data_IF_793447020845
#
_entry.id   IF_793447020845
#
_cell.length_a   1.000
_cell.length_b   1.000
_cell.length_c   1.000
_cell.angle_alpha   90.00
_cell.angle_beta   90.00
_cell.angle_gamma   90.00
#
_symmetry.space_group_name_H-M   'P 1'
#
loop_
_entity.id
_entity.type
_entity.pdbx_description
1 polymer ?
#
# COMPACT_ATOMS: atom_id res chain seq x y z
N UNK A 1 4.02 13.74 -59.80
CA UNK A 1 3.09 14.05 -58.56
C UNK A 1 2.68 13.05 -57.52
N UNK A 2 1.66 12.81 -57.80
CA UNK A 2 0.47 12.26 -57.10
C UNK A 2 0.83 10.97 -56.26
N UNK A 3 1.75 9.76 -56.69
CA UNK A 3 2.10 8.84 -56.05
C UNK A 3 3.00 8.78 -55.15
N UNK A 4 4.05 10.29 -55.42
CA UNK A 4 5.15 10.47 -54.45
C UNK A 4 4.62 11.23 -53.09
N UNK A 5 3.64 11.71 -53.18
CA UNK A 5 2.76 12.44 -52.02
C UNK A 5 2.07 11.29 -51.49
N UNK A 6 1.79 10.31 -51.55
CA UNK A 6 0.83 8.90 -51.21
C UNK A 6 1.59 8.40 -50.34
N UNK A 7 2.74 7.47 -50.74
CA UNK A 7 4.02 7.08 -50.10
C UNK A 7 4.34 7.77 -48.97
N UNK A 8 4.36 9.25 -49.15
CA UNK A 8 5.20 9.77 -47.96
C UNK A 8 3.74 9.99 -47.04
N UNK A 9 2.90 10.02 -47.32
CA UNK A 9 1.71 10.17 -46.18
C UNK A 9 1.15 9.00 -45.24
N UNK A 10 1.45 7.24 -46.13
CA UNK A 10 1.25 6.65 -45.62
C UNK A 10 2.77 5.91 -44.99
N UNK A 11 3.89 6.57 -44.75
CA UNK A 11 5.22 6.58 -44.28
C UNK A 11 5.05 7.45 -42.87
N UNK A 12 4.64 8.42 -42.93
CA UNK A 12 4.13 9.42 -41.48
C UNK A 12 3.02 8.78 -40.48
N UNK A 13 2.30 8.06 -41.32
CA UNK A 13 0.81 7.28 -40.64
C UNK A 13 1.75 5.88 -39.76
N UNK A 14 2.27 5.39 -40.43
CA UNK A 14 3.14 4.32 -39.56
C UNK A 14 4.29 4.55 -38.89
N UNK A 15 5.01 5.73 -38.86
CA UNK A 15 5.96 6.23 -37.71
C UNK A 15 4.96 6.70 -36.95
N UNK A 16 4.13 7.69 -36.93
CA UNK A 16 2.99 7.95 -36.31
C UNK A 16 2.28 6.82 -35.03
N UNK A 17 1.85 5.29 -35.63
CA UNK A 17 1.91 4.06 -34.92
C UNK A 17 2.25 3.66 -34.54
N UNK A 18 4.01 4.00 -34.60
CA UNK A 18 4.84 3.56 -33.52
C UNK A 18 5.18 4.64 -32.86
N UNK A 19 5.33 5.29 -32.87
CA UNK A 19 5.52 6.28 -31.62
C UNK A 19 4.21 6.09 -30.93
N UNK A 20 3.20 5.71 -30.77
CA UNK A 20 1.92 5.60 -29.90
C UNK A 20 2.03 4.26 -29.13
N UNK A 21 3.13 3.56 -29.24
CA UNK A 21 3.31 2.23 -28.33
C UNK A 21 3.06 2.50 -26.97
N UNK A 22 2.85 2.74 -26.63
CA UNK A 22 2.05 2.70 -25.04
C UNK A 22 3.33 2.84 -24.08
N UNK A 23 3.66 4.07 -23.23
CA UNK A 23 4.23 3.88 -22.54
C UNK A 23 3.25 3.65 -21.28
N UNK A 24 3.65 2.26 -20.76
CA UNK A 24 3.18 1.75 -19.31
C UNK A 24 4.03 1.98 -18.92
N UNK A 25 4.23 3.53 -18.30
CA UNK A 25 5.27 3.55 -17.15
C UNK A 25 4.31 2.74 -15.89
N UNK A 26 4.88 2.37 -15.02
CA UNK A 26 4.88 1.28 -14.01
C UNK A 26 4.45 2.54 -13.05
N UNK A 27 3.60 2.61 -12.04
CA UNK A 27 3.24 3.35 -11.12
C UNK A 27 4.50 3.22 -10.04
N UNK A 28 5.20 4.65 -9.65
CA UNK A 28 6.22 4.05 -9.07
C UNK A 28 5.91 3.49 -7.22
N UNK A 29 6.59 2.28 -6.99
CA UNK A 29 5.76 1.57 -5.72
C UNK A 29 7.16 2.50 -4.57
N UNK A 30 6.49 3.21 -3.96
CA UNK A 30 7.20 4.42 -2.85
C UNK A 30 7.91 3.23 -2.22
N UNK A 31 7.01 1.80 -1.66
CA UNK A 31 8.13 1.09 -0.75
C UNK A 31 8.90 0.59 -1.11
N UNK A 32 8.95 -0.04 -2.44
CA UNK A 32 10.19 -0.55 -3.00
C UNK A 32 11.12 0.46 -3.11
N UNK A 33 11.04 1.43 -3.69
CA UNK A 33 12.08 2.65 -3.68
C UNK A 33 12.45 3.62 -2.08
N UNK A 34 11.96 2.62 -1.24
CA UNK A 34 12.08 3.70 0.19
C UNK A 34 13.13 1.96 0.90
N UNK A 35 12.85 1.19 0.26
CA UNK A 35 13.42 -0.54 1.13
C UNK A 35 15.18 -0.47 -0.17
N UNK A 36 14.82 -0.23 -1.15
CA UNK A 36 16.40 0.25 -1.72
C UNK A 36 17.12 1.66 -1.34
N UNK A 37 16.64 2.49 -0.40
CA UNK A 37 16.96 3.21 0.30
C UNK A 37 17.74 3.48 1.61
N UNK A 38 17.49 2.14 1.66
CA UNK A 38 17.75 1.96 3.13
C UNK A 38 19.65 1.66 3.66
N UNK A 39 20.27 2.75 3.77
CA UNK A 39 21.61 2.91 4.27
C UNK A 39 22.03 1.43 5.33
N UNK A 40 23.09 0.60 5.19
CA UNK A 40 23.19 -0.47 6.28
C UNK A 40 23.30 0.37 7.74
N UNK A 41 22.42 0.31 8.16
CA UNK A 41 22.79 0.53 10.12
C UNK A 41 21.45 1.52 11.15
N UNK A 42 20.43 2.08 10.17
CA UNK A 42 19.46 3.03 10.74
C UNK A 42 18.20 2.30 10.42
N UNK A 43 17.34 1.37 11.13
CA UNK A 43 15.85 1.22 10.96
C UNK A 43 15.27 2.22 11.20
N UNK A 44 15.18 2.91 12.65
CA UNK A 44 14.16 3.92 12.81
C UNK A 44 14.42 4.92 11.98
N UNK A 45 15.04 5.53 10.96
CA UNK A 45 15.06 6.71 10.22
C UNK A 45 14.18 5.96 8.74
N UNK A 46 13.78 5.01 8.45
CA UNK A 46 12.57 3.83 7.67
C UNK A 46 11.59 4.09 8.01
N UNK A 47 11.53 3.64 9.72
CA UNK A 47 10.08 3.35 10.47
C UNK A 47 9.20 4.14 11.21
N UNK A 48 10.16 4.92 11.01
CA UNK A 48 9.35 6.11 12.49
C UNK A 48 9.94 5.97 13.53
N UNK A 49 8.57 6.43 14.45
CA UNK A 49 8.61 6.45 16.09
C UNK A 49 8.18 5.06 16.72
N UNK A 50 8.58 4.35 17.29
CA UNK A 50 7.49 3.48 18.27
C UNK A 50 6.19 3.52 18.87
N UNK A 51 5.10 2.69 18.77
CA UNK A 51 5.08 1.79 18.63
C UNK A 51 5.15 0.44 16.74
N UNK A 52 5.27 1.34 15.90
CA UNK A 52 5.11 0.89 14.74
C UNK A 52 6.40 0.53 13.82
N UNK A 53 7.28 -0.14 14.58
CA UNK A 53 8.99 -0.47 14.32
C UNK A 53 8.91 -1.66 14.36
N UNK A 54 10.17 -2.42 13.74
CA UNK A 54 10.40 -3.38 13.56
C UNK A 54 11.21 -3.95 14.82
N UNK A 55 11.58 -3.05 15.14
CA UNK A 55 12.49 -2.94 16.82
C UNK A 55 12.03 -2.66 17.87
N UNK A 56 10.67 -2.31 17.79
CA UNK A 56 10.26 -2.33 19.21
C UNK A 56 9.85 -3.37 20.15
N UNK A 57 9.71 -3.15 21.02
CA UNK A 57 9.30 -4.65 21.92
C UNK A 57 8.57 -3.86 22.77
N UNK A 58 7.38 -4.71 23.23
CA UNK A 58 6.59 -4.40 24.67
C UNK A 58 6.71 -5.73 25.51
N UNK A 59 7.24 -6.09 26.72
CA UNK A 59 6.87 -7.32 27.17
C UNK A 59 5.48 -7.04 27.82
N UNK A 60 4.67 -6.06 27.93
CA UNK A 60 3.72 -6.19 28.15
C UNK A 60 2.60 -6.39 27.50
N UNK A 61 2.72 -6.13 25.55
CA UNK A 61 1.95 -6.37 24.63
C UNK A 61 0.94 -5.44 24.86
N UNK A 62 1.16 -4.26 25.18
CA UNK A 62 0.14 -3.01 25.73
C UNK A 62 -0.63 -2.77 24.55
N UNK A 63 -2.07 -2.51 24.40
CA UNK A 63 -2.94 -2.00 23.87
C UNK A 63 -2.44 -0.61 22.89
N UNK A 64 -2.04 -0.26 21.55
CA UNK A 64 -1.28 0.90 21.23
C UNK A 64 -3.18 1.67 20.57
N UNK A 65 -3.58 2.57 20.98
CA UNK A 65 -4.29 3.32 20.99
C UNK A 65 -4.47 4.19 19.90
N UNK A 66 -3.81 3.41 18.58
CA UNK A 66 -3.53 4.29 17.28
C UNK A 66 -5.01 5.56 16.94
N UNK A 67 -6.05 5.09 17.37
CA UNK A 67 -7.41 6.34 17.26
C UNK A 67 -6.92 7.43 17.95
N UNK A 68 -6.63 7.77 19.12
CA UNK A 68 -6.52 8.58 20.53
C UNK A 68 -5.03 9.20 19.98
N UNK A 69 -4.47 8.28 18.99
CA UNK A 69 -2.93 8.98 19.42
C UNK A 69 -2.91 9.86 17.59
N UNK A 70 -3.73 9.52 17.15
CA UNK A 70 -4.09 9.80 15.51
C UNK A 70 -2.54 9.31 14.84
N UNK A 71 -2.35 8.31 15.00
CA UNK A 71 -1.19 7.30 14.30
C UNK A 71 -2.03 6.60 13.40
N UNK A 72 -1.34 6.22 12.34
CA UNK A 72 -1.59 5.25 11.41
C UNK A 72 -1.10 3.93 12.19
N UNK A 73 -1.80 2.81 12.03
CA UNK A 73 -1.54 1.90 12.43
C UNK A 73 -0.76 0.86 11.42
N UNK A 74 0.21 0.34 11.91
CA UNK A 74 0.94 -0.86 10.80
C UNK A 74 1.14 -2.32 11.46
N UNK A 75 1.10 -3.43 10.63
CA UNK A 75 1.36 -4.47 10.82
C UNK A 75 2.89 -4.77 11.73
N UNK A 76 3.01 -3.96 12.51
CA UNK A 76 4.58 -4.29 13.55
C UNK A 76 3.87 -4.57 15.24
N UNK A 77 4.49 -5.51 15.60
CA UNK A 77 4.09 -5.82 16.91
C UNK A 77 5.39 -6.57 17.90
N UNK A 78 6.29 -6.58 18.47
CA UNK A 78 6.99 -7.10 18.97
C UNK A 78 8.39 -7.68 18.54
N UNK A 79 8.73 -7.41 16.83
CA UNK A 79 9.58 -8.07 16.41
C UNK A 79 8.78 -8.75 15.01
N UNK A 80 7.62 -9.08 15.48
CA UNK A 80 6.60 -9.53 14.22
C UNK A 80 6.34 -8.70 13.48
N UNK A 81 5.95 -9.01 12.01
CA UNK A 81 5.31 -8.50 11.28
C UNK A 81 6.38 -7.63 10.16
N UNK A 82 5.54 -7.05 9.08
CA UNK A 82 6.21 -6.41 7.58
C UNK A 82 5.90 -5.33 7.17
N UNK A 83 6.24 -4.56 6.41
CA UNK A 83 5.47 -3.30 5.52
C UNK A 83 5.05 -4.31 4.41
N UNK A 84 3.60 -3.26 4.72
CA UNK A 84 2.69 -3.52 3.34
C UNK A 84 3.70 -3.42 1.80
N UNK A 85 3.78 -4.33 1.04
CA UNK A 85 4.42 -3.40 -0.07
C UNK A 85 3.36 -3.61 -1.59
N UNK A 86 2.30 -3.69 -1.09
CA UNK A 86 0.99 -3.29 -2.29
C UNK A 86 0.48 -2.01 -2.15
N UNK A 87 -0.51 -1.46 -2.92
CA UNK A 87 -1.68 -0.29 -3.02
C UNK A 87 -2.44 -0.74 -1.22
N UNK A 88 -2.75 0.21 -0.51
CA UNK A 88 -3.40 0.24 0.90
C UNK A 88 -4.56 1.13 0.53
N UNK A 89 -5.70 0.50 1.66
CA UNK A 89 -6.47 1.58 2.37
C UNK A 89 -6.39 2.01 3.46
N UNK A 90 -5.96 2.90 3.76
CA UNK A 90 -4.90 3.33 5.16
C UNK A 90 -6.68 4.28 6.06
N UNK A 91 -7.51 4.43 5.31
CA UNK A 91 -8.59 4.91 6.14
C UNK A 91 -9.42 3.67 6.65
N UNK A 92 -9.25 2.65 5.86
CA UNK A 92 -9.95 0.91 6.68
C UNK A 92 -9.11 0.44 7.46
N UNK A 93 -7.29 0.53 7.19
CA UNK A 93 -6.58 0.50 8.55
C UNK A 93 -7.24 1.26 10.12
N UNK A 94 -7.01 2.85 9.84
CA UNK A 94 -7.22 3.62 10.74
C UNK A 94 -8.83 3.05 11.47
N UNK A 95 -10.13 2.39 10.88
CA UNK A 95 -11.08 2.06 11.45
C UNK A 95 -10.78 0.28 12.22
N UNK A 96 -9.70 -0.10 11.69
CA UNK A 96 -9.76 -1.12 12.17
C UNK A 96 -7.81 -1.73 12.44
N UNK A 97 -7.86 -0.96 13.55
CA UNK A 97 -6.43 -1.20 13.76
C UNK A 97 -6.40 -2.44 14.55
N UNK A 98 -6.82 -3.00 15.36
CA UNK A 98 -6.81 -4.17 15.68
C UNK A 98 -7.01 -5.20 14.56
N UNK A 99 -7.46 -5.57 13.56
CA UNK A 99 -7.51 -6.56 12.22
C UNK A 99 -5.93 -6.69 11.70
N UNK A 100 -5.54 -5.08 11.32
CA UNK A 100 -4.53 -5.00 11.20
C UNK A 100 -3.13 -5.70 11.97
N UNK A 101 -3.33 -5.27 13.34
CA UNK A 101 -2.45 -5.88 14.07
C UNK A 101 -2.92 -6.65 15.11
N UNK A 102 -3.50 -7.48 15.05
CA UNK A 102 -4.15 -8.51 15.98
C UNK A 102 -3.51 -8.15 17.39
N UNK A 103 -3.97 -8.85 18.30
CA UNK A 103 -3.54 -8.89 20.10
C UNK A 103 -2.89 -10.39 20.01
N UNK A 104 -1.93 -10.14 21.14
CA UNK A 104 -1.13 -11.24 20.73
C UNK A 104 -1.75 -12.84 21.04
N UNK A 105 -2.91 -12.83 22.16
CA UNK A 105 -3.50 -13.72 22.36
C UNK A 105 -4.70 -14.55 21.25
N UNK A 106 -5.01 -13.66 20.05
CA UNK A 106 -5.80 -14.22 19.20
C UNK A 106 -4.58 -15.04 18.59
N UNK A 107 -5.48 -16.52 18.00
CA UNK A 107 -5.30 -17.87 17.58
C UNK A 107 -6.16 -18.33 16.45
N UNK A 108 -5.67 -19.31 15.47
CA UNK A 108 -6.46 -19.86 14.97
C UNK A 108 -7.42 -19.43 13.74
N UNK A 109 -8.30 -20.66 13.30
CA UNK A 109 -9.04 -19.77 11.90
C UNK A 109 -10.60 -19.25 12.67
N UNK A 110 -10.91 -18.17 12.32
CA UNK A 110 -12.03 -17.89 12.58
C UNK A 110 -13.06 -16.98 11.88
N UNK A 111 -13.66 -17.36 10.95
CA UNK A 111 -14.71 -17.14 10.08
C UNK A 111 -14.99 -15.13 10.34
N UNK A 112 -15.22 -14.66 9.42
CA UNK A 112 -15.44 -13.07 9.66
C UNK A 112 -16.72 -12.77 10.39
N UNK A 113 -16.68 -12.03 11.52
CA UNK A 113 -18.08 -12.05 12.30
C UNK A 113 -18.63 -10.53 11.83
N UNK A 114 -17.74 -9.85 11.16
CA UNK A 114 -18.19 -8.05 11.23
C UNK A 114 -18.26 -7.70 9.30
N UNK A 115 -19.45 -6.89 9.65
CA UNK A 115 -19.80 -6.08 8.34
C UNK A 115 -19.99 -5.01 8.33
N UNK A 116 -20.22 -4.52 7.74
CA UNK A 116 -20.31 -2.63 7.94
C UNK A 116 -21.87 -1.70 5.95
N UNK A 117 -22.47 -2.10 7.24
CA UNK A 117 -23.60 -1.54 6.18
C UNK A 117 -23.54 0.00 4.97
N UNK A 118 -22.20 0.61 5.12
CA UNK A 118 -21.30 1.18 4.44
C UNK A 118 -21.12 0.40 3.01
N UNK A 119 -20.94 -0.77 3.42
CA UNK A 119 -20.21 -1.69 2.39
C UNK A 119 -21.66 -2.26 1.47
N UNK A 120 -22.93 -1.96 1.95
CA UNK A 120 -24.37 -2.33 1.28
C UNK A 120 -24.84 -1.72 0.19
N UNK A 121 -25.10 -2.12 -0.29
CA UNK A 121 -26.14 -1.49 -1.13
C UNK A 121 -27.39 -0.92 -0.83
N UNK A 122 -27.83 0.05 -1.01
CA UNK A 122 -28.44 1.26 -0.35
C UNK A 122 -29.63 1.57 -1.87
N UNK A 123 -30.88 1.13 -1.17
CA UNK A 123 -32.25 1.81 -2.15
C UNK A 123 -32.09 3.04 -1.76
N UNK A 124 -32.41 4.00 -2.50
CA UNK A 124 -32.65 5.22 -2.32
C UNK A 124 -34.08 5.20 -3.05
N UNK A 125 -35.27 5.40 -2.62
CA UNK A 125 -36.77 5.20 -3.01
C UNK A 125 -37.39 7.07 -2.09
#
# INVERSE_FOLDING_TARGET
MRLLCLNLATTLLNLAVLLHTVHAIPAPNRVLQQLLRVPAGTPAQVFGDPPFTPGHRDPFDHKVDSVGLGRQPLPFRNGDGATIMGPRNKDRERQNPDLLRPPSTDHGSTSNMRWSFADSHTRIE
#
